data_IF_928068078197
#
_entry.id   IF_928068078197
#
_cell.length_a   1.000
_cell.length_b   1.000
_cell.length_c   1.000
_cell.angle_alpha   90.00
_cell.angle_beta   90.00
_cell.angle_gamma   90.00
#
_symmetry.space_group_name_H-M   'P 1'
#
loop_
_entity.id
_entity.type
_entity.pdbx_description
1 polymer ?
#
# COMPACT_ATOMS: atom_id res chain seq x y z
N UNK A 1 -10.41 4.87 -2.86
CA UNK A 1 -9.33 4.57 -1.26
C UNK A 1 -8.25 4.70 -1.86
N UNK A 2 -7.03 5.20 -0.71
CA UNK A 2 -5.82 5.15 -1.55
C UNK A 2 -4.89 3.97 -1.20
N UNK A 3 -3.72 4.01 -1.83
CA UNK A 3 -2.85 2.88 -1.21
C UNK A 3 -2.40 2.74 -0.29
N UNK A 4 -1.90 4.11 0.51
CA UNK A 4 -1.44 4.09 1.69
C UNK A 4 -2.60 3.49 2.66
N UNK A 5 -3.51 3.49 2.51
CA UNK A 5 -4.51 2.44 3.26
C UNK A 5 -4.53 1.30 3.79
N UNK A 6 -3.41 0.48 2.06
CA UNK A 6 -3.64 -0.68 1.14
C UNK A 6 -2.95 -1.80 2.25
N UNK A 7 -2.51 -1.82 3.35
CA UNK A 7 -2.12 -2.60 4.32
C UNK A 7 -2.60 -1.76 5.91
N UNK A 8 -3.52 -1.26 5.72
CA UNK A 8 -3.98 -1.44 7.13
C UNK A 8 -4.98 -2.73 7.71
N UNK A 9 -4.85 -3.54 8.63
CA UNK A 9 -5.87 -4.53 8.86
C UNK A 9 -5.21 -5.84 8.41
N UNK A 10 -4.25 -5.68 7.51
CA UNK A 10 -3.28 -6.71 7.03
C UNK A 10 -2.72 -7.29 8.16
N UNK A 11 -3.15 -8.82 8.61
CA UNK A 11 -2.26 -9.43 9.62
C UNK A 11 -0.87 -9.67 9.92
N UNK A 12 -0.31 -8.74 10.71
CA UNK A 12 1.71 -8.58 10.69
C UNK A 12 2.19 -9.80 10.66
N UNK A 13 1.52 -11.28 10.59
CA UNK A 13 1.83 -12.72 10.74
C UNK A 13 2.07 -12.37 9.08
N UNK A 14 3.09 -12.81 8.41
CA UNK A 14 2.81 -13.45 7.36
C UNK A 14 3.73 -14.87 7.08
N UNK A 15 2.49 -15.73 6.06
CA UNK A 15 3.48 -16.84 5.84
C UNK A 15 4.55 -16.90 4.48
N UNK A 16 5.60 -17.61 4.58
CA UNK A 16 6.68 -17.61 3.30
C UNK A 16 6.57 -18.99 3.46
N UNK A 17 6.79 -18.94 1.82
CA UNK A 17 6.61 -20.14 1.01
C UNK A 17 8.08 -19.97 0.17
N UNK A 18 8.87 -21.21 0.65
CA UNK A 18 10.39 -20.86 -0.09
C UNK A 18 10.48 -22.37 -0.85
N UNK A 19 11.11 -22.76 -2.16
CA UNK A 19 11.85 -23.61 -2.61
C UNK A 19 13.19 -23.92 -1.95
N UNK A 20 13.60 -25.06 -1.18
CA UNK A 20 14.82 -25.00 -0.82
C UNK A 20 15.64 -26.38 -0.60
N UNK A 21 16.85 -26.37 -0.06
CA UNK A 21 17.62 -27.37 -0.33
C UNK A 21 17.75 -27.83 1.62
N UNK A 22 17.82 -29.34 0.96
CA UNK A 22 17.66 -29.93 2.28
C UNK A 22 18.42 -29.18 3.53
N UNK A 23 19.65 -27.96 3.73
CA UNK A 23 20.50 -27.99 4.56
C UNK A 23 19.36 -26.50 5.58
N UNK A 24 18.81 -26.01 3.74
CA UNK A 24 17.74 -25.03 4.88
C UNK A 24 16.23 -25.58 5.22
N UNK A 25 15.77 -26.61 5.04
CA UNK A 25 14.74 -27.39 5.18
C UNK A 25 14.92 -27.68 6.78
N UNK A 26 16.39 -28.45 6.79
CA UNK A 26 16.52 -28.54 8.48
C UNK A 26 16.70 -27.52 9.46
N UNK A 27 17.32 -26.34 8.85
CA UNK A 27 17.45 -25.14 9.79
C UNK A 27 15.45 -24.74 10.17
N UNK A 28 15.10 -24.58 8.75
CA UNK A 28 13.58 -23.78 8.99
C UNK A 28 12.66 -25.05 10.08
N UNK A 29 12.86 -26.28 9.93
CA UNK A 29 12.26 -27.25 10.90
C UNK A 29 12.34 -27.16 12.30
N UNK A 30 13.39 -26.54 12.96
CA UNK A 30 14.00 -26.44 14.36
C UNK A 30 13.97 -25.12 14.56
N UNK A 31 13.68 -24.21 13.79
CA UNK A 31 13.51 -22.58 14.08
C UNK A 31 12.44 -21.93 14.18
N UNK A 32 11.63 -22.63 13.01
CA UNK A 32 10.41 -21.88 12.69
C UNK A 32 8.96 -22.52 13.09
N UNK A 33 7.84 -21.75 12.92
CA UNK A 33 6.34 -22.59 12.93
C UNK A 33 5.81 -22.89 11.97
N UNK A 34 5.69 -24.30 11.49
CA UNK A 34 5.77 -24.65 10.24
C UNK A 34 4.36 -24.99 9.49
N UNK A 35 4.15 -24.74 8.70
CA UNK A 35 2.47 -24.91 7.58
C UNK A 35 2.34 -25.89 7.20
N UNK A 36 3.30 -26.38 6.46
CA UNK A 36 3.52 -27.18 5.14
C UNK A 36 5.04 -27.19 4.76
N UNK A 37 4.68 -28.66 4.44
CA UNK A 37 6.19 -29.28 3.77
C UNK A 37 5.79 -30.39 2.63
N UNK A 38 6.36 -30.29 1.60
CA UNK A 38 6.51 -31.28 0.34
C UNK A 38 8.26 -31.37 -0.06
N UNK A 39 8.42 -32.67 0.15
CA UNK A 39 9.45 -33.00 -0.94
C UNK A 39 9.35 -33.07 -2.55
N UNK A 40 10.05 -32.02 -2.89
CA UNK A 40 9.83 -32.19 -4.78
C UNK A 40 10.67 -32.75 -5.63
N UNK A 41 11.53 -33.09 -4.94
CA UNK A 41 12.46 -34.45 -5.31
C UNK A 41 14.12 -34.64 -4.14
N UNK A 42 14.75 -35.21 -4.93
CA UNK A 42 15.60 -35.71 -4.10
C UNK A 42 16.75 -34.33 -3.28
N UNK A 43 16.61 -33.31 -3.91
CA UNK A 43 17.46 -32.28 -3.43
C UNK A 43 16.37 -30.82 -3.14
N UNK A 44 15.07 -30.72 -3.29
CA UNK A 44 14.39 -29.46 -2.99
C UNK A 44 13.35 -30.27 -2.33
N UNK A 45 13.10 -29.24 -1.24
CA UNK A 45 11.57 -29.21 -0.80
C UNK A 45 11.22 -27.69 -1.00
N UNK A 46 9.74 -27.81 -1.12
CA UNK A 46 8.49 -26.63 -0.62
C UNK A 46 8.28 -26.44 0.72
N UNK A 47 8.43 -25.21 1.29
CA UNK A 47 8.12 -25.44 2.74
C UNK A 47 7.42 -23.93 3.11
N UNK A 48 6.24 -24.50 3.83
CA UNK A 48 5.82 -22.94 4.21
C UNK A 48 5.97 -22.88 5.58
N UNK A 49 5.97 -21.77 6.22
CA UNK A 49 6.11 -21.42 7.44
C UNK A 49 5.72 -19.80 7.80
N UNK A 50 5.64 -19.82 9.09
CA UNK A 50 5.17 -18.43 9.88
C UNK A 50 6.45 -17.73 9.74
N UNK A 51 6.24 -16.19 8.97
CA UNK A 51 7.50 -15.48 9.04
C UNK A 51 7.00 -14.48 10.45
N UNK A 52 8.27 -14.37 11.44
CA UNK A 52 7.78 -13.93 12.67
C UNK A 52 8.74 -12.79 13.20
N UNK A 53 8.37 -11.96 12.79
CA UNK A 53 8.24 -10.56 12.96
C UNK A 53 8.75 -10.12 14.30
N UNK A 54 8.91 -10.92 15.11
CA UNK A 54 9.44 -10.86 16.76
C UNK A 54 10.96 -10.90 16.85
N UNK A 55 11.00 -11.92 15.39
CA UNK A 55 13.00 -12.77 15.97
C UNK A 55 13.66 -11.56 15.42
N UNK A 56 13.42 -10.96 14.90
CA UNK A 56 14.73 -9.72 13.64
C UNK A 56 14.78 -8.09 14.40
N UNK A 57 14.46 -7.95 15.74
CA UNK A 57 14.92 -6.97 16.74
C UNK A 57 15.47 -6.90 17.79
N UNK A 58 16.41 -7.39 18.04
CA UNK A 58 17.40 -7.53 19.43
C UNK A 58 17.93 -8.66 19.48
N UNK A 59 18.80 -8.92 18.94
CA UNK A 59 19.77 -10.32 19.30
C UNK A 59 21.43 -9.80 18.29
N UNK A 60 21.79 -8.33 18.73
CA UNK A 60 23.18 -7.83 18.51
C UNK A 60 24.21 -8.25 17.85
N UNK A 61 23.77 -8.92 16.64
CA UNK A 61 24.46 -8.98 15.51
C UNK A 61 23.81 -7.73 14.09
N UNK A 62 25.12 -6.83 14.06
CA UNK A 62 24.84 -5.85 12.92
C UNK A 62 24.95 -6.25 11.34
N UNK A 63 24.53 -7.50 11.40
CA UNK A 63 24.13 -8.22 9.75
C UNK A 63 22.91 -8.41 9.84
N UNK A 64 21.97 -8.83 11.02
CA UNK A 64 20.56 -8.76 10.89
C UNK A 64 19.72 -7.59 10.48
N UNK A 65 18.98 -7.25 9.46
CA UNK A 65 18.86 -5.81 8.75
C UNK A 65 17.39 -5.48 9.68
N UNK A 66 17.34 -4.63 9.85
CA UNK A 66 15.94 -3.90 10.96
C UNK A 66 14.60 -4.57 9.71
N UNK A 67 14.08 -5.28 10.27
CA UNK A 67 12.76 -5.55 9.62
C UNK A 67 11.58 -4.87 9.91
N UNK A 68 11.21 -3.29 9.60
CA UNK A 68 9.89 -3.16 9.91
C UNK A 68 9.06 -3.72 9.92
N UNK A 69 7.54 -3.54 11.06
CA UNK A 69 6.44 -4.15 11.03
C UNK A 69 6.03 -3.35 9.30
N UNK A 70 5.30 -3.97 8.51
CA UNK A 70 4.55 -3.85 7.16
C UNK A 70 3.35 -2.85 7.11
N UNK A 71 3.33 -2.46 8.24
CA UNK A 71 2.01 -1.44 8.79
C UNK A 71 1.76 -0.26 8.22
N UNK A 72 0.84 0.18 7.48
CA UNK A 72 0.61 1.24 7.32
C UNK A 72 0.87 2.32 8.13
N UNK A 73 1.39 3.67 7.73
CA UNK A 73 1.38 4.74 8.75
C UNK A 73 -0.25 5.60 8.19
N UNK A 74 -1.10 4.99 9.16
CA UNK A 74 -2.70 4.99 9.26
C UNK A 74 -2.88 6.48 9.44
N UNK A 75 -2.36 7.04 10.11
CA UNK A 75 -2.67 8.49 10.35
C UNK A 75 -1.45 9.37 9.25
N UNK A 76 -0.99 9.17 8.50
CA UNK A 76 -0.17 9.86 7.62
C UNK A 76 -1.44 9.56 6.17
N UNK A 77 -1.86 8.49 6.03
CA UNK A 77 -2.75 8.55 5.16
C UNK A 77 -3.60 9.11 5.02
N UNK A 78 -4.63 8.97 6.17
CA UNK A 78 -5.49 9.64 7.22
C UNK A 78 -5.67 11.31 7.21
N UNK A 79 -4.46 12.05 7.35
CA UNK A 79 -3.88 13.44 7.19
C UNK A 79 -3.93 13.99 5.64
N UNK A 80 -3.60 13.06 4.52
CA UNK A 80 -3.40 13.27 3.53
C UNK A 80 -4.70 13.27 2.32
N UNK A 81 -5.35 12.66 2.96
CA UNK A 81 -6.63 11.79 2.27
C UNK A 81 -7.62 12.82 2.55
N UNK A 82 -7.69 13.56 4.42
CA UNK A 82 -8.32 14.32 4.42
C UNK A 82 -7.91 15.81 4.25
N UNK A 83 -7.15 16.27 3.73
CA UNK A 83 -6.55 17.55 3.07
C UNK A 83 -6.84 17.64 1.68
N UNK A 84 -6.52 16.39 0.80
CA UNK A 84 -7.05 16.50 -0.20
C UNK A 84 -8.46 16.61 -0.54
N UNK A 85 -9.47 15.97 0.67
CA UNK A 85 -10.92 16.30 0.18
C UNK A 85 -11.06 17.29 0.71
N UNK A 86 -10.89 18.14 1.65
CA UNK A 86 -10.67 19.67 2.13
C UNK A 86 -10.14 20.76 1.04
N UNK A 87 -9.29 20.17 0.59
CA UNK A 87 -8.88 20.98 -0.53
C UNK A 87 -10.10 20.98 -2.17
N UNK A 88 -10.30 19.76 -2.31
CA UNK A 88 -11.60 19.48 -3.51
C UNK A 88 -12.67 20.09 -3.00
N UNK A 89 -12.81 20.63 -1.69
CA UNK A 89 -14.52 20.81 -1.63
C UNK A 89 -15.07 21.99 -1.91
N UNK A 90 -14.38 23.33 -2.17
CA UNK A 90 -14.72 24.31 -2.45
C UNK A 90 -15.49 24.15 -4.04
N UNK A 91 -14.89 22.98 -4.84
CA UNK A 91 -15.47 22.77 -6.11
C UNK A 91 -16.17 21.60 -6.13
N UNK A 92 -16.50 21.09 -5.37
CA UNK A 92 -17.50 19.78 -5.14
C UNK A 92 -19.17 20.35 -4.46
N UNK A 93 -18.81 21.57 -3.35
CA UNK A 93 -19.90 22.31 -2.88
C UNK A 93 -20.65 23.18 -4.11
N UNK A 94 -19.99 23.11 -4.94
CA UNK A 94 -20.89 24.06 -6.54
C UNK A 94 -22.09 23.28 -6.80
N UNK A 95 -23.16 24.37 -6.95
CA UNK A 95 -24.61 23.83 -7.15
C UNK A 95 -24.35 23.34 -8.66
N UNK A 96 -23.36 23.43 -9.61
CA UNK A 96 -22.67 22.98 -10.48
C UNK A 96 -22.52 21.41 -11.02
N UNK A 97 -22.00 20.91 -9.51
CA UNK A 97 -21.29 19.94 -9.52
C UNK A 97 -22.10 18.44 -9.53
N UNK A 98 -21.99 17.55 -11.36
CA UNK A 98 -22.48 17.04 -11.25
C UNK A 98 -21.92 15.77 -10.82
N UNK A 99 -20.61 15.42 -10.94
CA UNK A 99 -19.64 14.19 -10.18
C UNK A 99 -18.37 14.64 -9.76
N UNK A 100 -18.03 13.88 -8.58
CA UNK A 100 -16.53 14.34 -8.32
C UNK A 100 -16.08 12.33 -8.28
N UNK A 101 -15.05 12.28 -8.37
CA UNK A 101 -13.55 11.01 -8.08
C UNK A 101 -12.76 11.22 -7.90
N UNK A 102 -11.94 11.18 -6.18
CA UNK A 102 -10.61 11.23 -5.50
C UNK A 102 -10.20 12.74 -5.89
N UNK A 103 -9.61 13.15 -6.76
CA UNK A 103 -9.22 14.44 -7.34
C UNK A 103 -9.63 15.25 -8.82
N UNK A 104 -11.06 15.10 -9.24
CA UNK A 104 -11.55 15.49 -10.39
C UNK A 104 -13.02 15.44 -9.89
N UNK A 105 -13.64 16.80 -11.16
CA UNK A 105 -14.96 17.23 -10.67
C UNK A 105 -15.59 17.39 -12.16
N UNK A 106 -16.51 16.93 -11.92
CA UNK A 106 -17.33 17.36 -13.66
C UNK A 106 -18.59 18.55 -13.41
N UNK A 107 -18.59 19.08 -13.79
CA UNK A 107 -19.02 20.87 -13.90
C UNK A 107 -19.69 21.16 -14.82
N UNK A 108 -21.20 22.09 -14.73
CA UNK A 108 -21.77 22.75 -15.53
C UNK A 108 -21.20 23.93 -16.00
N UNK A 109 -20.51 24.74 -15.23
CA UNK A 109 -19.82 25.77 -16.16
C UNK A 109 -18.32 25.60 -14.84
N UNK A 110 -17.36 26.07 -16.10
CA UNK A 110 -15.87 26.05 -16.33
C UNK A 110 -15.35 26.69 -15.00
N UNK A 111 -14.30 25.98 -15.02
CA UNK A 111 -13.60 26.46 -13.65
C UNK A 111 -12.78 28.07 -14.06
N UNK A 112 -12.58 29.09 -13.29
CA UNK A 112 -11.50 29.95 -13.61
C UNK A 112 -10.06 29.88 -14.14
N UNK A 113 -9.48 30.47 -15.04
CA UNK A 113 -8.56 29.86 -15.72
C UNK A 113 -7.38 29.58 -14.87
N UNK A 114 -7.95 30.66 -13.69
CA UNK A 114 -6.67 30.75 -12.62
C UNK A 114 -6.38 29.11 -12.01
N UNK A 115 -7.10 28.34 -11.92
CA UNK A 115 -7.32 26.84 -11.44
C UNK A 115 -7.18 25.92 -12.20
N UNK A 116 -7.19 26.28 -13.95
CA UNK A 116 -7.07 25.63 -14.66
C UNK A 116 -5.07 25.51 -15.07
N UNK A 117 -4.16 24.57 -15.41
CA UNK A 117 -3.00 24.72 -15.81
C UNK A 117 -2.58 22.90 -16.17
N UNK A 118 -2.25 22.35 -17.17
CA UNK A 118 -1.76 21.07 -17.53
C UNK A 118 0.07 20.83 -16.93
N UNK A 119 0.64 21.65 -16.17
CA UNK A 119 1.83 21.35 -16.09
C UNK A 119 2.21 21.79 -14.62
N UNK A 120 1.31 22.85 -13.97
CA UNK A 120 1.19 23.29 -12.64
C UNK A 120 0.72 22.58 -11.35
N UNK A 121 1.46 21.99 -10.52
CA UNK A 121 0.99 21.44 -9.84
C UNK A 121 0.06 22.09 -8.24
N UNK A 122 -1.41 21.13 -7.90
CA UNK A 122 -2.28 21.57 -7.15
C UNK A 122 -2.93 22.62 -8.34
N UNK A 123 -3.10 22.06 -9.57
CA UNK A 123 -3.99 23.06 -10.30
C UNK A 123 -5.04 21.99 -11.26
N UNK A 124 -6.01 22.29 -11.99
CA UNK A 124 -6.85 21.14 -12.34
C UNK A 124 -6.38 20.82 -13.79
N UNK A 125 -6.02 20.04 -14.58
CA UNK A 125 -5.80 19.85 -16.27
C UNK A 125 -7.47 19.92 -16.40
N UNK A 126 -7.35 20.43 -17.87
CA UNK A 126 -8.44 20.60 -18.57
C UNK A 126 -8.94 18.87 -19.43
N UNK A 127 -9.77 18.21 -18.88
CA UNK A 127 -9.70 17.13 -19.61
C UNK A 127 -10.63 16.48 -20.92
N UNK A 128 -11.82 17.25 -20.52
CA UNK A 128 -13.16 17.15 -21.40
C UNK A 128 -13.67 18.68 -21.09
N UNK A 129 -14.50 19.00 -22.70
CA UNK A 129 -15.39 20.27 -22.36
C UNK A 129 -16.29 19.55 -23.55
N UNK A 130 -17.36 19.23 -23.24
CA UNK A 130 -19.14 18.87 -24.11
C UNK A 130 -18.89 20.76 -24.50
N UNK A 131 -19.10 20.47 -26.00
CA UNK A 131 -19.89 21.53 -26.93
C UNK A 131 -20.73 20.92 -27.24
N UNK A 132 -22.04 21.57 -26.32
CA UNK A 132 -23.01 21.47 -26.69
C UNK A 132 -23.17 22.78 -27.55
#
# INVERSE_FOLDING_TARGET
MNSLYGRFGINPRSTITEVCLEYRYNYLIRNSELIFIEKLNELYYVISYWDNPGNYCWKGDPSERWNPPRISAIQLAAAITASARIYMYPFISREDCYYTDTDSVVLGQPLPEEWISSSTLGKFKLEHKDTS
#
